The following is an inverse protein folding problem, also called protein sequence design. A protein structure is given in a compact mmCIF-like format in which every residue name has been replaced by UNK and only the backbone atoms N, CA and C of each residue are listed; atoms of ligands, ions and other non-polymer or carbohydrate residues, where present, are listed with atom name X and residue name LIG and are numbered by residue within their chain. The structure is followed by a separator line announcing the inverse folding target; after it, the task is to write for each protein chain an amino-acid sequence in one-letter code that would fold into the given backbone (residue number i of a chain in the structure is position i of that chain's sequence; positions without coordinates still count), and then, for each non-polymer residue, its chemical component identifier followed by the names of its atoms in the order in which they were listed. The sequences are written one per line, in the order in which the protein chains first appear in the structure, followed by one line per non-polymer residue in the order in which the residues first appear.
data_IF_920339590223
#
_entry.id   IF_920339590223
#
_cell.length_a   1.000
_cell.length_b   1.000
_cell.length_c   1.000
_cell.angle_alpha   90.00
_cell.angle_beta   90.00
_cell.angle_gamma   90.00
#
_symmetry.space_group_name_H-M   'P 1'
#
loop_
_entity.id
_entity.type
_entity.pdbx_description
1 polymer ?
#
# COMPACT_ATOMS: atom_id res chain seq x y z
N UNK A 1 -28.45 -5.60 8.42
CA UNK A 1 -28.74 -4.31 7.73
C UNK A 1 -27.63 -3.58 7.75
N UNK A 2 -26.78 -3.33 6.79
CA UNK A 2 -25.37 -2.70 6.46
C UNK A 2 -25.77 -1.50 5.80
N UNK A 3 -25.19 -0.27 6.63
CA UNK A 3 -25.16 1.23 6.10
C UNK A 3 -23.90 0.93 5.12
N UNK A 4 -22.55 1.11 4.95
CA UNK A 4 -21.97 0.87 4.45
C UNK A 4 -21.14 -0.28 3.50
N UNK A 5 -20.89 -0.49 2.36
CA UNK A 5 -20.21 -1.78 1.20
C UNK A 5 -18.86 -1.12 1.26
N UNK A 6 -17.51 -1.74 1.29
CA UNK A 6 -16.41 -2.00 0.79
C UNK A 6 -16.43 -2.78 -0.12
N UNK A 7 -15.51 -2.52 -1.40
CA UNK A 7 -15.24 -3.48 -2.28
C UNK A 7 -14.47 -3.28 -2.87
N UNK A 8 -13.31 -4.07 -3.06
CA UNK A 8 -11.90 -4.03 -3.61
C UNK A 8 -12.00 -4.95 -5.22
N UNK A 9 -11.40 -3.62 -6.08
CA UNK A 9 -11.62 -3.94 -7.49
C UNK A 9 -10.06 -4.27 -7.65
N UNK A 10 -10.23 -5.10 -8.48
CA UNK A 10 -8.96 -5.93 -8.94
C UNK A 10 -8.62 -5.50 -10.28
N UNK A 11 -7.63 -5.58 -11.56
CA UNK A 11 -7.69 -5.61 -12.89
C UNK A 11 -6.16 -6.33 -13.39
N UNK A 12 -6.52 -6.67 -14.54
CA UNK A 12 -5.27 -7.33 -15.50
C UNK A 12 -5.57 -7.10 -16.52
N UNK A 13 -6.31 -6.19 -17.13
CA UNK A 13 -6.71 -5.13 -18.41
C UNK A 13 -7.51 -4.22 -18.42
N UNK A 14 -7.88 -3.45 -19.11
CA UNK A 14 -8.78 -2.32 -19.48
C UNK A 14 -10.10 -2.90 -19.87
N UNK A 15 -10.92 -2.10 -18.95
CA UNK A 15 -11.88 -2.10 -18.77
C UNK A 15 -13.01 -3.25 -17.40
N UNK A 16 -12.03 -3.49 -17.07
CA UNK A 16 -12.08 -4.44 -16.03
C UNK A 16 -12.89 -3.41 -15.01
N UNK A 17 -11.94 -2.66 -14.37
CA UNK A 17 -12.84 -1.84 -13.19
C UNK A 17 -13.90 -0.78 -13.54
N UNK A 18 -13.91 -0.57 -14.99
CA UNK A 18 -15.02 0.19 -15.87
C UNK A 18 -16.08 -0.39 -15.91
N UNK A 19 -16.15 -1.52 -15.77
CA UNK A 19 -17.25 -2.69 -15.56
C UNK A 19 -17.81 -2.50 -13.97
N UNK A 20 -16.62 -3.21 -13.36
CA UNK A 20 -17.14 -3.23 -12.04
C UNK A 20 -17.35 -2.23 -11.14
N UNK A 21 -17.31 -0.76 -11.74
CA UNK A 21 -17.50 0.87 -11.34
C UNK A 21 -18.83 1.14 -11.63
N UNK A 22 -19.45 0.77 -12.59
CA UNK A 22 -20.78 0.99 -13.42
C UNK A 22 -21.55 0.03 -12.45
N UNK A 23 -21.50 -1.27 -12.39
CA UNK A 23 -22.13 -2.32 -11.44
C UNK A 23 -22.35 -1.61 -10.10
N UNK A 24 -20.94 -1.25 -9.53
CA UNK A 24 -21.36 -0.75 -8.07
C UNK A 24 -21.59 0.43 -7.87
N UNK A 25 -21.57 1.55 -8.96
CA UNK A 25 -22.00 2.73 -9.16
C UNK A 25 -20.98 3.67 -7.24
N UNK A 26 -20.09 3.45 -7.40
CA UNK A 26 -19.70 4.02 -5.81
C UNK A 26 -20.24 5.37 -5.36
N UNK A 27 -20.31 5.72 -4.48
CA UNK A 27 -19.91 7.20 -3.84
C UNK A 27 -18.69 7.84 -3.21
N UNK A 28 -17.80 6.37 -3.06
CA UNK A 28 -16.41 7.20 -2.98
C UNK A 28 -15.53 5.91 -3.92
N UNK A 29 -15.09 6.92 -4.34
CA UNK A 29 -13.32 6.40 -4.93
C UNK A 29 -12.25 5.96 -4.51
N UNK A 30 -11.93 4.45 -4.18
CA UNK A 30 -10.38 5.37 -3.75
C UNK A 30 -9.40 4.71 -4.55
N UNK A 31 -8.61 5.25 -4.83
CA UNK A 31 -6.89 4.62 -5.64
C UNK A 31 -5.92 4.91 -4.52
N UNK A 32 -5.72 3.96 -4.11
CA UNK A 32 -4.27 3.76 -3.19
C UNK A 32 -2.75 3.68 -2.92
N UNK A 33 -2.77 3.39 -4.90
CA UNK A 33 -0.95 3.43 -5.32
C UNK A 33 -1.18 3.25 -6.52
N UNK A 34 -0.04 3.70 -7.32
CA UNK A 34 -0.19 3.08 -8.46
C UNK A 34 1.49 2.84 -8.62
N UNK A 35 1.62 1.31 -8.21
CA UNK A 35 2.80 0.62 -8.29
C UNK A 35 3.53 -0.17 -9.92
N UNK A 36 4.15 -1.53 -9.49
CA UNK A 36 4.75 -1.88 -10.57
C UNK A 36 3.81 -3.52 -10.74
N UNK A 37 2.88 -3.74 -9.83
CA UNK A 37 2.09 -5.31 -9.97
C UNK A 37 1.04 -4.91 -11.59
N UNK A 38 0.97 -5.74 -12.50
CA UNK A 38 0.71 -6.29 -13.23
C UNK A 38 0.97 -5.49 -14.82
N UNK A 39 2.33 -4.95 -14.44
CA UNK A 39 2.89 -3.80 -15.27
C UNK A 39 3.65 -4.42 -16.64
N UNK A 40 3.50 -6.35 -16.50
CA UNK A 40 4.06 -6.90 -18.04
C UNK A 40 2.65 -7.06 -18.46
N UNK A 41 1.22 -6.96 -18.13
CA UNK A 41 0.14 -7.10 -18.75
C UNK A 41 -0.51 -5.58 -19.54
N UNK A 42 0.09 -4.29 -18.74
CA UNK A 42 -0.55 -3.12 -19.06
C UNK A 42 0.78 -2.39 -19.47
N UNK A 43 2.17 -2.50 -19.34
CA UNK A 43 3.15 -2.21 -20.60
C UNK A 43 3.99 -0.64 -19.15
N UNK A 44 3.15 -0.10 -18.74
CA UNK A 44 3.59 1.26 -18.08
C UNK A 44 2.91 1.62 -16.81
N UNK A 45 3.46 2.16 -16.04
CA UNK A 45 2.31 2.75 -14.66
C UNK A 45 1.71 3.96 -14.90
N UNK A 46 1.95 4.50 -16.07
CA UNK A 46 0.86 5.57 -16.67
C UNK A 46 -0.30 4.36 -17.16
N UNK A 47 -0.54 3.43 -17.93
CA UNK A 47 -1.16 2.42 -18.04
C UNK A 47 -1.86 1.70 -16.67
N UNK A 48 -1.31 1.44 -15.85
CA UNK A 48 -1.97 1.01 -14.47
C UNK A 48 -2.70 2.19 -13.95
N UNK A 49 -2.05 3.47 -13.56
CA UNK A 49 -2.56 4.38 -13.70
C UNK A 49 -4.04 4.72 -14.37
N UNK A 50 -4.44 4.74 -16.00
CA UNK A 50 -5.42 4.92 -16.85
C UNK A 50 -6.61 3.69 -16.35
N UNK A 51 -6.13 2.53 -16.29
CA UNK A 51 -6.56 1.37 -15.31
C UNK A 51 -7.99 1.66 -14.58
N UNK A 52 -6.98 1.74 -13.47
CA UNK A 52 -7.27 2.01 -11.97
C UNK A 52 -8.35 3.20 -12.20
N UNK A 53 -8.00 4.02 -12.87
CA UNK A 53 -9.13 5.63 -13.22
C UNK A 53 -10.52 5.06 -13.83
N UNK A 54 -10.23 4.26 -14.26
CA UNK A 54 -11.69 3.85 -14.65
C UNK A 54 -12.59 3.69 -13.54
N UNK A 55 -12.45 3.89 -12.98
CA UNK A 55 -13.31 3.52 -11.56
C UNK A 55 -13.84 4.78 -11.32
N UNK A 56 -13.66 5.42 -12.24
CA UNK A 56 -14.40 7.23 -12.04
C UNK A 56 -15.57 7.24 -12.87
N UNK A 57 -15.36 6.07 -13.93
CA UNK A 57 -16.48 5.81 -14.48
C UNK A 57 -18.08 6.02 -14.21
N UNK A 58 -18.24 5.02 -12.92
CA UNK A 58 -19.14 4.57 -12.29
C UNK A 58 -19.62 5.47 -11.09
N UNK A 59 -18.52 6.26 -10.87
CA UNK A 59 -18.72 7.17 -9.49
C UNK A 59 -19.83 8.14 -9.51
N UNK A 60 -21.22 8.08 -8.29
CA UNK A 60 -22.34 8.85 -8.51
C UNK A 60 -21.10 10.56 -8.81
N UNK A 61 -22.66 11.18 -8.95
CA UNK A 61 -22.50 12.73 -9.61
C UNK A 61 -21.90 13.33 -8.76
N UNK A 62 -22.51 13.06 -7.49
CA UNK A 62 -21.45 14.32 -6.11
C UNK A 62 -20.72 13.34 -5.51
N UNK A 63 -19.76 12.30 -5.97
CA UNK A 63 -19.02 11.30 -5.42
C UNK A 63 -17.89 11.69 -5.21
N UNK A 64 -17.39 11.15 -4.06
CA UNK A 64 -15.59 11.58 -3.89
C UNK A 64 -14.74 10.62 -4.23
N UNK A 65 -13.59 11.36 -4.64
CA UNK A 65 -12.14 10.47 -4.84
C UNK A 65 -11.57 10.35 -3.86
N UNK A 66 -11.07 9.38 -3.23
CA UNK A 66 -9.38 9.68 -2.05
C UNK A 66 -8.67 9.05 -2.82
N UNK A 67 -7.42 9.82 -2.64
CA UNK A 67 -6.22 9.38 -3.52
C UNK A 67 -5.14 9.45 -2.60
N UNK A 68 -3.81 8.56 -2.60
CA UNK A 68 -2.59 8.75 -1.95
C UNK A 68 -1.79 10.12 -2.53
N UNK A 69 -1.46 11.07 -1.83
CA UNK A 69 -0.82 12.52 -2.52
C UNK A 69 0.68 11.70 -2.51
N UNK A 70 1.20 10.87 -1.76
CA UNK A 70 2.43 10.39 -2.09
C UNK A 70 2.69 9.89 -2.75
N UNK A 71 2.20 9.35 -4.08
CA UNK A 71 2.18 8.53 -5.51
C UNK A 71 2.29 9.68 -6.23
N UNK A 72 3.44 10.04 -7.15
CA UNK A 72 3.61 10.68 -7.76
C UNK A 72 2.46 10.76 -9.29
N UNK A 73 1.79 9.76 -9.91
CA UNK A 73 1.39 9.73 -10.26
C UNK A 73 -0.09 9.96 -10.51
N UNK A 74 -0.90 9.49 -9.50
CA UNK A 74 -2.11 10.43 -8.50
C UNK A 74 -1.84 11.62 -8.25
N UNK A 75 -0.80 12.33 -7.69
CA UNK A 75 -0.66 13.93 -7.44
C UNK A 75 -0.68 14.39 -8.56
N UNK A 76 0.32 13.77 -9.82
CA UNK A 76 0.30 14.44 -11.14
C UNK A 76 -1.50 14.59 -11.74
N UNK A 77 -1.87 13.32 -11.10
CA UNK A 77 -3.34 13.64 -11.86
C UNK A 77 -4.29 14.72 -11.07
N UNK A 78 -4.10 14.40 -9.73
CA UNK A 78 -5.29 15.31 -8.92
C UNK A 78 -4.79 16.79 -8.88
N UNK A 79 -3.49 17.47 -9.67
CA UNK A 79 -3.55 18.86 -9.57
C UNK A 79 -3.93 19.17 -10.95
N UNK A 80 -3.93 18.27 -12.00
CA UNK A 80 -4.79 18.46 -12.97
C UNK A 80 -6.45 18.69 -13.30
N UNK A 81 -6.97 17.88 -12.10
CA UNK A 81 -8.24 17.30 -12.59
C UNK A 81 -9.06 17.75 -10.70
N UNK A 82 -8.06 18.21 -9.98
CA UNK A 82 -9.04 18.86 -8.72
C UNK A 82 -10.25 19.68 -8.90
N UNK A 83 -10.12 20.52 -9.72
CA UNK A 83 -11.21 21.45 -9.84
C UNK A 83 -12.70 20.58 -10.59
N UNK A 84 -12.29 19.34 -11.04
CA UNK A 84 -13.56 18.19 -11.39
C UNK A 84 -14.26 17.68 -10.74
N UNK A 85 -13.68 17.15 -9.55
CA UNK A 85 -13.86 16.06 -8.78
C UNK A 85 -13.97 16.67 -7.40
N UNK A 86 -14.89 15.89 -6.78
CA UNK A 86 -14.72 16.42 -5.07
C UNK A 86 -13.11 15.05 -4.20
N UNK A 87 -12.42 15.56 -4.83
CA UNK A 87 -11.13 15.20 -3.85
C UNK A 87 -10.45 14.83 -2.58
N UNK A 88 -10.55 14.06 -2.19
CA UNK A 88 -9.64 14.17 -0.78
C UNK A 88 -8.70 13.70 -0.43
N UNK A 89 -7.23 14.13 -0.63
CA UNK A 89 -5.92 13.49 -0.78
C UNK A 89 -5.23 12.93 0.58
N UNK A 90 -4.44 12.27 1.09
CA UNK A 90 -3.85 11.58 2.28
C UNK A 90 -2.48 11.49 1.65
N UNK A 91 -1.73 11.41 3.03
CA UNK A 91 0.03 10.46 2.80
C UNK A 91 0.72 11.75 3.64
N UNK A 92 2.10 11.80 3.83
CA UNK A 92 3.21 11.96 4.91
C UNK A 92 3.75 13.27 4.04
N UNK A 93 3.25 13.72 3.00
CA UNK A 93 4.18 15.09 2.42
C UNK A 93 3.39 16.15 2.43
N UNK A 94 3.85 17.57 2.67
CA UNK A 94 2.83 18.47 3.10
C UNK A 94 2.21 19.08 1.55
N UNK A 95 1.27 19.19 1.75
CA UNK A 95 0.12 19.39 0.76
C UNK A 95 -1.17 18.82 1.11
N UNK A 96 -0.93 17.26 1.38
CA UNK A 96 -2.02 16.59 1.79
C UNK A 96 -2.66 17.18 2.60
N UNK A 97 -4.45 16.30 2.60
CA UNK A 97 -5.63 16.80 3.64
C UNK A 97 -5.59 16.30 4.59
N UNK A 98 -5.18 14.94 4.60
CA UNK A 98 -4.49 14.46 5.91
C UNK A 98 -3.02 13.86 5.68
N UNK A 99 -2.61 14.32 7.09
CA UNK A 99 -1.12 14.05 6.90
C UNK A 99 -0.61 13.27 8.07
N UNK A 100 -0.09 12.33 7.60
CA UNK A 100 1.13 11.03 8.59
C UNK A 100 1.91 11.93 8.55
N UNK A 101 2.64 11.83 10.18
CA UNK A 101 3.64 12.08 11.00
C UNK A 101 4.26 11.21 11.73
N UNK A 102 5.90 11.61 11.90
CA UNK A 102 6.49 10.34 13.38
C UNK A 102 5.77 9.32 13.75
N UNK A 103 6.31 8.50 12.24
CA UNK A 103 5.48 7.20 12.41
C UNK A 103 7.22 6.18 12.90
N UNK A 104 6.59 5.65 13.86
CA UNK A 104 7.45 4.57 15.06
C UNK A 104 7.18 3.47 14.72
N UNK A 105 7.97 2.41 14.21
CA UNK A 105 8.04 1.04 13.83
C UNK A 105 8.26 0.65 15.29
N UNK A 106 7.70 -0.31 15.58
CA UNK A 106 7.83 -1.65 16.40
C UNK A 106 7.30 -3.24 16.47
N UNK A 107 8.40 -4.02 17.19
CA UNK A 107 7.53 -5.39 17.02
C UNK A 107 6.33 -5.85 16.74
N UNK A 108 5.55 -4.71 17.54
CA UNK A 108 4.09 -4.85 18.02
C UNK A 108 2.96 -4.53 16.86
N UNK A 109 3.77 -3.34 15.81
CA UNK A 109 3.06 -2.12 15.40
C UNK A 109 3.78 -1.24 15.58
N UNK A 110 2.89 0.04 14.55
CA UNK A 110 3.22 1.02 14.32
C UNK A 110 2.73 2.32 14.93
N UNK A 111 3.14 3.36 15.95
CA UNK A 111 2.53 4.59 16.26
C UNK A 111 3.06 5.94 15.19
N UNK A 112 2.03 6.49 15.42
CA UNK A 112 1.94 7.49 14.42
C UNK A 112 1.41 8.62 15.21
N UNK A 113 1.23 10.12 14.32
CA UNK A 113 0.18 11.13 14.12
C UNK A 113 -0.38 11.57 13.15
N UNK A 114 -1.99 11.36 12.95
CA UNK A 114 -3.00 11.50 11.77
C UNK A 114 -2.91 13.34 12.05
N UNK A 115 -2.93 14.15 11.13
CA UNK A 115 -3.20 15.65 11.25
C UNK A 115 -4.66 15.81 10.07
N UNK A 116 -5.68 15.62 11.14
CA UNK A 116 -7.24 16.36 10.31
C UNK A 116 -7.34 17.30 10.50
N UNK A 117 -8.20 18.15 9.89
CA UNK A 117 -8.43 19.77 10.09
C UNK A 117 -7.99 20.20 10.67
N UNK A 118 -6.57 20.26 11.08
CA UNK A 118 -5.64 21.27 11.68
C UNK A 118 -5.47 20.71 13.14
N UNK A 119 -5.91 19.16 13.40
CA UNK A 119 -5.93 18.54 14.81
C UNK A 119 -5.14 17.62 14.40
N UNK A 120 -4.21 17.01 15.68
CA UNK A 120 -3.46 15.95 16.00
C UNK A 120 -3.80 14.98 16.82
N UNK A 121 -4.33 13.71 15.94
CA UNK A 121 -4.04 12.69 16.50
C UNK A 121 -2.98 11.72 16.46
N UNK A 122 -3.01 10.83 17.72
CA UNK A 122 -2.26 9.70 17.68
C UNK A 122 -2.83 8.52 17.00
N UNK A 123 -2.23 7.73 16.24
CA UNK A 123 -2.98 6.68 15.49
C UNK A 123 -1.52 5.33 16.25
N UNK A 124 -2.71 4.15 16.64
CA UNK A 124 -2.01 2.94 16.70
C UNK A 124 -2.06 2.18 15.86
N UNK A 125 -1.38 1.59 14.95
CA UNK A 125 -1.59 0.34 13.84
C UNK A 125 -0.73 -0.59 14.51
N UNK A 126 -1.93 -1.89 14.60
CA UNK A 126 -1.09 -2.84 14.79
C UNK A 126 -0.42 -4.15 13.96
N UNK A 127 0.63 -3.18 13.52
CA UNK A 127 1.05 -4.04 12.58
C UNK A 127 2.19 -2.72 12.18
N UNK A 128 3.41 -3.57 11.71
CA UNK A 128 4.62 -2.56 10.94
C UNK A 128 5.10 -2.22 9.68
N UNK A 129 5.21 -1.35 9.22
CA UNK A 129 5.79 -0.99 7.93
C UNK A 129 4.70 0.48 7.35
N UNK A 130 5.55 1.25 6.76
CA UNK A 130 5.21 2.63 6.24
C UNK A 130 3.75 2.59 5.19
N UNK A 131 3.79 1.50 4.82
CA UNK A 131 2.18 1.00 3.39
C UNK A 131 0.88 0.93 4.70
N UNK A 132 1.48 0.49 5.72
CA UNK A 132 0.62 0.21 6.89
C UNK A 132 -0.50 2.08 7.48
N UNK A 133 1.00 2.57 7.18
CA UNK A 133 0.66 4.32 7.72
C UNK A 133 -0.04 4.74 6.65
N UNK A 134 0.25 4.53 5.79
CA UNK A 134 -0.43 5.24 4.63
C UNK A 134 -1.83 4.95 4.53
N UNK A 135 -2.28 3.09 4.38
CA UNK A 135 -3.82 2.33 4.68
C UNK A 135 -4.57 3.25 5.63
N UNK A 136 -3.91 3.63 6.77
CA UNK A 136 -4.63 4.13 7.75
C UNK A 136 -4.63 5.33 7.89
N UNK A 137 -4.35 6.26 6.79
CA UNK A 137 -4.43 7.32 6.58
C UNK A 137 -5.58 7.76 5.42
N UNK A 138 -5.95 6.65 4.49
CA UNK A 138 -7.47 6.63 3.72
C UNK A 138 -8.12 5.65 4.73
N UNK A 139 -7.88 5.17 5.51
CA UNK A 139 -9.05 4.65 6.08
C UNK A 139 -9.85 5.73 6.77
N UNK A 140 -8.95 6.94 7.63
CA UNK A 140 -9.33 7.94 8.28
C UNK A 140 -9.90 8.63 7.50
N UNK A 141 -9.20 8.66 5.88
CA UNK A 141 -10.10 9.35 4.80
C UNK A 141 -11.74 9.46 4.59
N UNK A 142 -11.75 8.19 4.58
CA UNK A 142 -12.99 7.18 4.22
C UNK A 142 -13.79 7.46 5.58
N UNK A 143 -13.42 7.80 6.93
CA UNK A 143 -14.56 8.31 7.88
C UNK A 143 -14.51 9.76 8.06
N UNK A 144 -13.84 10.50 7.67
CA UNK A 144 -14.21 11.63 7.28
C UNK A 144 -15.64 12.12 6.57
N UNK A 145 -14.95 11.39 5.11
CA UNK A 145 -16.30 11.53 4.25
C UNK A 145 -17.78 11.00 4.53
N UNK A 146 -17.46 10.22 5.44
CA UNK A 146 -18.97 9.68 6.16
C UNK A 146 -18.92 10.36 7.58
N UNK A 147 -18.38 11.11 7.91
CA UNK A 147 -18.44 11.70 8.92
C UNK A 147 -18.97 10.72 10.64
N UNK A 148 -17.77 9.44 10.43
CA UNK A 148 -17.50 9.18 11.64
C UNK A 148 -16.63 9.41 12.36
N UNK A 149 -16.99 9.45 13.55
CA UNK A 149 -16.48 10.19 14.21
C UNK A 149 -14.84 10.07 14.93
N UNK A 150 -14.37 10.54 14.99
CA UNK A 150 -12.94 10.26 15.12
C UNK A 150 -12.29 8.83 16.13
N UNK A 151 -12.26 9.07 17.07
CA UNK A 151 -12.39 8.23 17.92
C UNK A 151 -12.68 6.79 17.54
N UNK A 152 -13.80 6.69 16.81
CA UNK A 152 -14.26 5.38 16.41
C UNK A 152 -13.76 4.88 15.15
N UNK A 153 -12.97 5.63 14.74
CA UNK A 153 -12.29 5.56 13.45
C UNK A 153 -10.49 5.24 13.80
N UNK A 154 -10.36 5.91 14.82
CA UNK A 154 -9.19 5.22 15.44
C UNK A 154 -9.26 3.92 16.19
N UNK A 155 -9.97 3.55 16.53
CA UNK A 155 -10.65 2.85 17.64
C UNK A 155 -10.72 1.14 16.47
N UNK A 156 -10.97 1.80 15.34
CA UNK A 156 -11.45 0.92 14.38
C UNK A 156 -9.80 0.13 13.71
N UNK A 157 -9.01 1.34 13.51
CA UNK A 157 -7.78 0.73 13.26
C UNK A 157 -6.79 0.08 14.03
N UNK A 158 -7.23 0.67 15.31
CA UNK A 158 -6.14 0.01 16.44
C UNK A 158 -6.77 -1.79 16.68
N UNK A 159 -7.87 -2.43 15.86
CA UNK A 159 -8.44 -3.02 16.47
C UNK A 159 -8.23 -3.95 14.78
N UNK A 160 -7.56 -3.51 14.11
CA UNK A 160 -7.57 -3.86 12.86
C UNK A 160 -7.01 -5.33 12.93
N UNK A 161 -7.25 -6.10 12.20
CA UNK A 161 -6.63 -7.77 11.98
C UNK A 161 -6.01 -7.77 10.87
N UNK A 162 -4.92 -8.51 10.34
CA UNK A 162 -4.29 -9.19 9.39
C UNK A 162 -5.03 -10.10 8.50
N UNK A 163 -5.14 -10.05 7.25
CA UNK A 163 -5.19 -11.39 6.26
C UNK A 163 -3.86 -11.64 6.25
N UNK A 164 -4.39 -13.43 6.88
CA UNK A 164 -3.06 -14.11 6.60
C UNK A 164 -1.65 -14.37 5.87
N UNK A 165 -1.00 -14.44 5.66
CA UNK A 165 0.41 -13.94 4.96
C UNK A 165 0.22 -12.60 4.13
N UNK A 166 -0.23 -12.01 5.12
CA UNK A 166 0.35 -10.12 4.84
C UNK A 166 0.95 -9.78 5.63
N UNK A 167 2.08 -9.34 6.02
CA UNK A 167 3.14 -8.75 7.24
C UNK A 167 2.73 -10.05 8.46
N UNK A 168 2.48 -11.12 8.77
CA UNK A 168 2.08 -11.78 9.81
C UNK A 168 3.25 -12.47 10.04
N UNK A 169 3.48 -11.43 12.05
CA UNK A 169 4.43 -12.03 12.54
C UNK A 169 4.13 -13.31 13.59
N UNK A 170 4.89 -14.21 13.39
CA UNK A 170 4.99 -15.26 14.16
C UNK A 170 6.12 -15.50 15.16
N UNK A 171 6.21 -16.29 15.97
CA UNK A 171 7.70 -16.78 16.68
C UNK A 171 7.59 -18.03 16.34
N UNK A 172 8.69 -18.09 15.86
CA UNK A 172 9.23 -19.46 15.48
C UNK A 172 9.82 -20.64 16.75
N UNK A 173 9.99 -21.77 16.49
CA UNK A 173 9.87 -22.82 17.95
C UNK A 173 11.46 -22.62 18.30
N UNK A 174 12.63 -21.83 17.72
CA UNK A 174 13.80 -21.29 18.31
C UNK A 174 13.62 -20.25 18.49
N UNK A 175 12.72 -19.24 18.63
CA UNK A 175 12.90 -17.81 18.99
C UNK A 175 13.05 -16.69 18.30
N UNK A 176 13.42 -17.18 16.76
CA UNK A 176 13.21 -16.25 15.39
C UNK A 176 11.75 -15.70 15.84
N UNK A 177 12.26 -14.50 15.36
CA UNK A 177 10.47 -13.93 14.68
C UNK A 177 10.91 -13.94 12.80
N UNK A 178 9.58 -14.15 12.82
CA UNK A 178 9.10 -14.53 10.96
C UNK A 178 7.80 -13.20 10.91
N UNK A 179 8.64 -13.05 9.38
CA UNK A 179 7.92 -12.47 8.95
C UNK A 179 7.22 -13.01 7.70
N UNK A 180 5.85 -13.33 7.80
CA UNK A 180 5.42 -13.76 6.57
C UNK A 180 4.36 -13.17 5.86
N UNK A 181 5.01 -12.77 4.77
CA UNK A 181 4.24 -11.69 3.53
C UNK A 181 4.54 -12.73 2.24
N UNK A 182 3.88 -13.72 1.94
CA UNK A 182 3.87 -14.72 0.76
C UNK A 182 2.73 -15.43 0.33
N UNK A 183 1.88 -14.09 0.52
CA UNK A 183 0.59 -13.90 -0.11
C UNK A 183 0.73 -13.97 -1.90
N UNK A 184 1.57 -12.76 -1.72
CA UNK A 184 1.98 -12.74 -2.93
C UNK A 184 3.10 -11.75 -3.00
N UNK A 185 4.04 -11.25 -4.34
CA UNK A 185 5.09 -10.48 -4.78
C UNK A 185 5.37 -9.34 -5.94
N UNK A 186 5.05 -8.70 -5.47
CA UNK A 186 5.76 -7.71 -5.96
C UNK A 186 6.91 -6.56 -5.65
N UNK A 187 7.53 -5.36 -6.34
CA UNK A 187 8.44 -4.88 -6.20
C UNK A 187 8.04 -4.20 -5.12
N UNK A 188 6.89 -3.27 -4.81
CA UNK A 188 6.54 -2.33 -3.75
C UNK A 188 6.54 -2.80 -2.61
N UNK A 189 6.00 -4.26 -2.67
CA UNK A 189 5.24 -5.56 -1.35
C UNK A 189 7.24 -5.48 -0.28
N UNK A 190 7.69 -5.93 -1.71
CA UNK A 190 8.99 -6.91 -1.58
C UNK A 190 10.06 -5.60 -0.33
N UNK A 191 9.69 -4.35 -0.98
CA UNK A 191 10.48 -3.46 -1.10
C UNK A 191 9.96 -3.00 0.55
N UNK A 192 9.02 -2.88 0.80
CA UNK A 192 7.94 -2.38 2.22
C UNK A 192 8.85 -3.31 3.24
N UNK A 193 8.73 -4.50 2.92
CA UNK A 193 8.58 -5.81 4.08
C UNK A 193 10.22 -5.80 4.55
N UNK A 194 11.51 -5.42 3.41
CA UNK A 194 12.70 -5.17 3.80
C UNK A 194 12.95 -4.54 4.65
N UNK A 195 12.27 -3.08 3.82
CA UNK A 195 12.46 -1.62 4.60
C UNK A 195 11.96 -1.92 6.00
N UNK A 196 10.87 -2.37 6.23
CA UNK A 196 10.15 -2.75 7.73
C UNK A 196 11.39 -3.45 8.77
N UNK A 197 11.71 -4.94 7.96
CA UNK A 197 12.65 -5.81 8.92
C UNK A 197 14.32 -5.00 9.08
N UNK A 198 14.69 -4.03 8.22
CA UNK A 198 15.45 -2.98 8.43
C UNK A 198 15.67 -2.56 9.47
N UNK A 199 14.53 -1.75 9.92
CA UNK A 199 14.09 -0.63 10.78
C UNK A 199 14.04 -1.79 12.51
N UNK A 200 14.01 -2.81 11.88
CA UNK A 200 13.73 -3.66 13.46
C UNK A 200 15.13 -3.74 14.06
N UNK A 201 14.99 -3.92 15.81
CA UNK A 201 16.38 -3.75 16.23
C UNK A 201 16.91 -5.69 16.42
N UNK A 202 16.45 -6.40 15.59
CA UNK A 202 17.04 -7.93 15.95
C UNK A 202 18.57 -7.85 14.95
N UNK A 203 19.37 -8.56 15.88
CA UNK A 203 20.93 -8.05 15.30
C UNK A 203 21.33 -9.47 14.01
N UNK A 204 20.08 -10.23 13.85
CA UNK A 204 20.69 -10.89 12.29
C UNK A 204 19.25 -10.87 11.85
N UNK A 205 19.64 -10.78 10.22
CA UNK A 205 18.51 -10.47 9.46
C UNK A 205 18.49 -11.47 8.21
N UNK A 206 17.22 -12.13 8.04
CA UNK A 206 17.52 -13.37 6.75
C UNK A 206 16.25 -12.98 6.29
N UNK A 207 16.49 -12.93 5.06
CA UNK A 207 15.34 -12.98 3.78
C UNK A 207 15.09 -14.04 3.00
N UNK A 208 13.98 -14.49 3.00
CA UNK A 208 13.52 -15.84 1.77
C UNK A 208 13.31 -15.12 1.08
N UNK A 209 13.09 -14.94 -0.28
CA UNK A 209 12.15 -13.88 -1.71
C UNK A 209 12.13 -15.35 -2.59
N UNK A 210 11.27 -14.97 -3.31
CA UNK A 210 10.90 -15.65 -4.71
C UNK A 210 10.38 -14.74 -5.17
N UNK A 211 10.28 -15.64 -7.29
CA UNK A 211 10.11 -14.52 -8.03
C UNK A 211 8.58 -13.62 -7.76
N UNK A 212 8.93 -12.84 -8.42
CA UNK A 212 8.21 -11.69 -8.42
C UNK A 212 6.71 -12.21 -10.05
N UNK A 213 5.90 -12.69 -10.06
CA UNK A 213 5.29 -12.45 -11.37
C UNK A 213 4.15 -11.03 -11.80
N UNK A 214 3.95 -11.63 -13.15
CA UNK A 214 3.27 -10.59 -14.06
C UNK A 214 4.34 -9.00 -14.75
N UNK A 215 5.22 -9.85 -14.29
CA UNK A 215 6.33 -8.51 -14.50
C UNK A 215 6.88 -8.39 -16.04
N UNK A 216 6.33 -9.56 -17.12
CA UNK A 216 6.90 -9.57 -18.71
C UNK A 216 8.45 -8.88 -18.67
N UNK A 217 8.67 -8.47 -19.65
CA UNK A 217 10.27 -7.70 -20.32
C UNK A 217 10.59 -6.89 -18.70
N UNK A 218 9.43 -6.42 -18.17
CA UNK A 218 10.74 -5.49 -16.97
C UNK A 218 11.18 -6.93 -15.59
N UNK A 219 10.88 -8.06 -15.76
CA UNK A 219 11.23 -9.15 -15.05
C UNK A 219 12.97 -8.80 -14.66
N UNK A 220 13.90 -8.92 -15.09
CA UNK A 220 15.28 -8.49 -14.81
C UNK A 220 15.47 -7.34 -14.17
N UNK A 221 15.08 -6.32 -14.57
CA UNK A 221 15.27 -4.89 -14.64
C UNK A 221 14.71 -4.66 -12.50
N UNK A 222 13.49 -5.08 -12.51
CA UNK A 222 12.77 -5.24 -10.84
C UNK A 222 13.34 -6.11 -10.25
N UNK A 223 13.65 -7.14 -10.46
CA UNK A 223 14.57 -8.57 -9.58
C UNK A 223 15.95 -7.54 -8.98
N UNK A 224 16.61 -6.78 -10.08
CA UNK A 224 17.72 -6.19 -9.73
C UNK A 224 17.32 -5.09 -8.64
N UNK A 225 16.59 -4.42 -9.19
CA UNK A 225 16.36 -3.28 -8.27
C UNK A 225 16.05 -3.73 -6.53
N UNK A 226 15.24 -5.06 -5.91
CA UNK A 226 15.10 -5.69 -5.02
C UNK A 226 16.82 -6.12 -4.57
N UNK A 227 17.11 -6.59 -5.41
CA UNK A 227 18.79 -7.30 -4.99
C UNK A 227 19.82 -5.47 -4.45
N UNK A 228 19.37 -4.61 -5.25
CA UNK A 228 19.74 -3.67 -4.27
C UNK A 228 19.16 -3.21 -2.96
N UNK A 229 18.37 -3.27 -2.91
CA UNK A 229 17.19 -2.71 -1.67
C UNK A 229 18.15 -3.87 -0.47
N UNK A 230 18.47 -5.24 -0.75
CA UNK A 230 18.61 -5.99 0.29
C UNK A 230 20.18 -6.23 0.99
N UNK A 231 20.48 -5.52 -0.96
CA UNK A 231 22.16 -4.31 -0.07
C UNK A 231 22.29 -3.54 0.27
N UNK A 232 21.23 -2.26 0.29
CA UNK A 232 21.44 -1.54 1.66
C UNK A 232 20.48 -1.57 2.41
N UNK A 233 19.85 -2.30 2.76
CA UNK A 233 18.85 -3.06 4.52
C UNK A 233 19.63 -3.98 5.08
N UNK A 234 21.07 -4.03 4.85
CA UNK A 234 22.23 -4.67 5.90
C UNK A 234 21.56 -6.17 6.09
N UNK A 235 20.91 -6.87 5.18
CA UNK A 235 20.50 -8.34 4.68
C UNK A 235 21.88 -9.19 5.48
N UNK A 236 21.68 -10.07 6.61
CA UNK A 236 22.87 -10.68 6.64
C UNK A 236 23.02 -12.13 5.78
N UNK A 237 21.77 -12.51 5.55
CA UNK A 237 21.44 -13.95 5.00
C UNK A 237 20.77 -13.80 4.19
N UNK A 238 20.31 -13.84 2.25
CA UNK A 238 19.64 -13.90 1.75
C UNK A 238 19.20 -15.20 0.86
N UNK A 239 18.08 -15.73 1.00
CA UNK A 239 17.95 -17.43 0.43
C UNK A 239 16.49 -16.55 -0.55
N UNK A 240 16.58 -17.28 -1.79
CA UNK A 240 16.12 -17.11 -3.02
C UNK A 240 15.31 -18.40 -3.38
N UNK A 241 14.07 -18.70 -4.03
CA UNK A 241 13.48 -19.80 -4.38
C UNK A 241 12.94 -19.35 -5.64
N UNK A 242 13.20 -19.62 -6.85
CA UNK A 242 12.93 -19.51 -7.91
C UNK A 242 13.92 -19.02 -9.05
N UNK A 243 13.65 -19.14 -10.31
CA UNK A 243 14.30 -18.85 -11.18
C UNK A 243 15.03 -17.43 -11.80
N UNK A 244 14.06 -16.40 -11.31
CA UNK A 244 14.20 -15.02 -11.46
C UNK A 244 14.58 -14.30 -10.68
N UNK A 245 14.18 -14.54 -9.61
CA UNK A 245 15.80 -14.22 -8.57
C UNK A 245 16.65 -14.38 -8.46
N UNK A 246 17.33 -15.04 -9.77
CA UNK A 246 19.18 -14.78 -9.86
C UNK A 246 19.57 -13.72 -10.23
N UNK A 247 18.27 -12.74 -10.86
CA UNK A 247 18.79 -10.92 -11.36
C UNK A 247 18.98 -10.60 -9.54
N UNK A 248 18.37 -11.16 -9.24
CA UNK A 248 18.31 -10.21 -7.58
C UNK A 248 19.54 -10.70 -6.36
N UNK A 249 19.88 -11.81 -7.07
CA UNK A 249 21.02 -12.53 -6.31
C UNK A 249 22.32 -11.45 -6.54
N UNK A 250 22.75 -10.96 -8.14
CA UNK A 250 23.42 -10.57 -8.67
C UNK A 250 23.95 -9.58 -8.26
N UNK A 251 22.97 -8.88 -7.39
CA UNK A 251 22.86 -7.26 -7.12
C UNK A 251 22.58 -6.98 -6.02
N UNK A 252 22.56 -7.85 -5.26
CA UNK A 252 22.30 -8.34 -3.88
C UNK A 252 23.60 -7.86 -2.56
#
# INVERSE_FOLDING_TARGET
DEEIMVLEMGMNSFGEISLLSRIAKPDVAIITNIGTAHIGLLGSRENILKAKLEILEGLNKNGTVIINYDNDLLNDWYEKEKDKYNVITYGTQAGSMIIGKNAIFHENGTDCEAIIDSKTYKVHIPVGGEHFVSNSLCALSVAKVFEIPIEKALKGIENFELTKKRMEIKQAKCGAMVINDCYNANYDSMKAALDYMSKLPNPRKIAVLGDMGELGEYSQEIHEKIGEVVAQDNIDILICVGTEVENLINKA
#
